data_IF_977732038712
#
_entry.id   IF_977732038712
#
_cell.length_a   1.000
_cell.length_b   1.000
_cell.length_c   1.000
_cell.angle_alpha   90.00
_cell.angle_beta   90.00
_cell.angle_gamma   90.00
#
_symmetry.space_group_name_H-M   'P 1'
#
loop_
_entity.id
_entity.type
_entity.pdbx_description
1 polymer ?
#
# COMPACT_ATOMS: atom_id res chain seq x y z
N UNK A 1 26.81 25.10 1.81
CA UNK A 1 26.42 23.66 2.81
C UNK A 1 27.44 22.89 2.00
N UNK A 2 28.00 21.95 2.86
CA UNK A 2 28.72 20.63 2.09
C UNK A 2 28.00 19.57 2.44
N UNK A 3 27.13 19.40 2.61
CA UNK A 3 26.14 18.22 2.93
C UNK A 3 24.74 18.68 3.10
N UNK A 4 23.74 17.65 2.40
CA UNK A 4 22.27 18.16 2.19
C UNK A 4 21.79 16.43 2.27
N UNK A 5 20.86 16.17 3.22
CA UNK A 5 20.14 14.65 2.46
C UNK A 5 18.53 15.18 1.77
N UNK A 6 18.65 14.98 0.74
CA UNK A 6 17.51 14.83 0.37
C UNK A 6 16.43 13.92 0.12
N UNK A 7 15.43 14.64 0.80
CA UNK A 7 13.80 13.50 0.99
C UNK A 7 13.33 13.21 0.03
N UNK A 8 13.05 14.08 -1.32
CA UNK A 8 12.07 14.22 -2.06
C UNK A 8 12.47 13.67 -3.69
N UNK A 9 11.77 12.49 -3.75
CA UNK A 9 12.11 11.61 -4.97
C UNK A 9 12.40 12.42 -6.03
N UNK A 10 11.15 13.13 -6.52
CA UNK A 10 11.03 14.76 -7.70
C UNK A 10 12.64 15.35 -7.41
N UNK A 11 13.09 15.64 -6.48
CA UNK A 11 14.46 16.66 -6.56
C UNK A 11 15.78 15.75 -6.77
N UNK A 12 15.71 14.37 -5.97
CA UNK A 12 16.57 13.31 -6.45
C UNK A 12 16.51 13.27 -7.74
N UNK A 13 15.87 13.05 -8.57
CA UNK A 13 15.49 12.51 -9.83
C UNK A 13 16.00 13.71 -11.09
N UNK A 14 14.98 14.94 -10.89
CA UNK A 14 16.21 15.71 -11.60
C UNK A 14 16.56 17.46 -11.08
N UNK A 15 16.71 17.38 -9.81
CA UNK A 15 16.83 18.95 -9.67
C UNK A 15 18.74 18.69 -9.56
N UNK A 16 19.22 17.81 -9.74
CA UNK A 16 20.77 17.61 -10.15
C UNK A 16 21.48 17.58 -10.81
N UNK A 17 20.79 18.00 -12.38
CA UNK A 17 21.22 17.84 -13.06
C UNK A 17 22.18 19.20 -13.58
N UNK A 18 23.35 18.97 -13.11
CA UNK A 18 24.04 21.00 -12.89
C UNK A 18 25.20 20.92 -13.00
N UNK A 19 26.02 21.58 -13.59
CA UNK A 19 27.74 21.27 -13.85
C UNK A 19 28.08 20.98 -12.48
N UNK A 20 28.15 21.60 -11.52
CA UNK A 20 28.55 21.29 -10.18
C UNK A 20 28.30 19.58 -9.89
N UNK A 21 27.78 18.77 -10.66
CA UNK A 21 27.84 17.51 -10.22
C UNK A 21 28.40 16.87 -11.77
N UNK A 22 28.37 17.38 -12.89
CA UNK A 22 29.29 16.91 -13.70
C UNK A 22 30.71 17.03 -13.66
N UNK A 23 31.09 18.43 -12.80
CA UNK A 23 32.53 18.44 -12.66
C UNK A 23 32.47 18.12 -11.29
N UNK A 24 32.15 17.40 -11.07
CA UNK A 24 32.56 16.70 -9.74
C UNK A 24 32.83 17.32 -8.05
N UNK A 25 32.59 18.59 -8.69
CA UNK A 25 32.07 19.65 -6.94
C UNK A 25 31.49 19.30 -6.26
N UNK A 26 30.16 18.75 -6.55
CA UNK A 26 29.09 18.39 -5.59
C UNK A 26 29.15 16.43 -6.18
N UNK A 27 28.63 15.37 -5.21
CA UNK A 27 29.06 14.14 -5.46
C UNK A 27 27.33 13.97 -4.91
N UNK A 28 26.37 13.13 -5.74
CA UNK A 28 25.64 12.74 -5.61
C UNK A 28 25.70 11.18 -5.17
N UNK A 29 25.13 10.36 -4.04
CA UNK A 29 25.18 9.50 -3.55
C UNK A 29 23.71 8.66 -3.14
N UNK A 30 23.56 7.81 -3.31
CA UNK A 30 22.61 6.78 -2.90
C UNK A 30 23.16 5.74 -1.57
N UNK A 31 23.59 6.17 -0.41
CA UNK A 31 23.81 4.67 0.51
C UNK A 31 23.27 3.86 1.23
N UNK A 32 23.17 2.84 0.64
CA UNK A 32 22.19 1.66 1.49
C UNK A 32 22.73 1.70 2.92
N UNK A 33 21.59 1.54 4.00
CA UNK A 33 21.72 0.99 5.50
C UNK A 33 20.92 -0.10 6.09
N UNK A 34 20.83 -0.66 6.81
CA UNK A 34 20.38 -1.69 7.29
C UNK A 34 19.66 -1.28 8.42
N UNK A 35 18.92 0.13 8.34
CA UNK A 35 18.02 0.65 9.66
C UNK A 35 16.63 -0.21 9.30
N UNK A 36 16.37 -0.55 10.22
CA UNK A 36 14.58 -1.10 10.03
C UNK A 36 13.74 0.02 9.39
N UNK A 37 13.47 0.21 8.56
CA UNK A 37 12.28 0.98 8.24
C UNK A 37 11.03 0.54 8.32
N UNK A 38 9.86 1.18 8.47
CA UNK A 38 8.22 1.08 8.27
C UNK A 38 7.36 0.68 9.71
N UNK A 39 6.28 1.19 9.35
CA UNK A 39 5.44 0.54 8.45
C UNK A 39 4.70 1.94 8.39
N UNK A 40 4.71 2.55 6.89
CA UNK A 40 4.24 3.57 6.68
C UNK A 40 3.10 3.28 5.61
N UNK A 41 1.65 3.48 5.88
CA UNK A 41 0.81 2.65 5.47
C UNK A 41 -0.52 3.45 5.57
N UNK A 42 -1.86 3.24 4.68
CA UNK A 42 -3.03 3.76 5.00
C UNK A 42 -3.91 2.69 6.10
N UNK A 43 -4.35 3.00 7.26
CA UNK A 43 -4.55 2.41 8.38
C UNK A 43 -6.02 2.17 8.44
N UNK A 44 -6.96 1.12 8.36
CA UNK A 44 -8.31 1.12 8.95
C UNK A 44 -8.75 0.92 10.05
N UNK A 45 -9.24 1.80 10.83
CA UNK A 45 -10.07 2.19 11.46
C UNK A 45 -11.13 0.73 12.03
N UNK A 46 -10.75 -0.37 12.65
CA UNK A 46 -11.46 -1.30 12.84
C UNK A 46 -12.53 -1.35 13.81
N UNK A 47 -12.61 -0.41 14.71
CA UNK A 47 -13.93 0.22 15.72
C UNK A 47 -15.03 0.21 14.45
N UNK A 48 -15.06 0.35 13.37
CA UNK A 48 -15.76 0.86 12.49
C UNK A 48 -16.67 0.00 11.71
N UNK A 49 -18.04 -0.60 11.67
CA UNK A 49 -18.42 -1.81 11.53
C UNK A 49 -17.91 -2.15 9.84
N UNK A 50 -18.14 -0.81 8.84
CA UNK A 50 -17.41 -0.74 7.78
C UNK A 50 -15.69 -1.87 7.61
N UNK A 51 -14.92 -1.59 8.11
CA UNK A 51 -13.37 -2.54 7.96
C UNK A 51 -13.23 -3.77 9.09
N UNK A 52 -14.42 -4.22 9.69
CA UNK A 52 -14.20 -5.18 10.30
C UNK A 52 -13.86 -6.46 9.78
N UNK A 53 -14.28 -6.46 8.63
CA UNK A 53 -14.38 -7.76 7.69
C UNK A 53 -12.82 -7.98 7.11
N UNK A 54 -12.27 -8.85 7.19
CA UNK A 54 -10.75 -8.78 6.64
C UNK A 54 -10.63 -8.66 5.18
N UNK A 55 -11.58 -9.28 4.46
CA UNK A 55 -11.63 -9.55 2.98
C UNK A 55 -12.37 -7.84 2.77
N UNK A 56 -13.21 -7.41 3.05
CA UNK A 56 -13.02 -5.94 2.77
C UNK A 56 -11.88 -5.12 2.81
N UNK A 57 -10.82 -5.39 3.58
CA UNK A 57 -9.85 -4.45 4.18
C UNK A 57 -8.85 -5.54 2.65
N UNK A 58 -8.67 -6.31 2.59
CA UNK A 58 -8.04 -7.20 1.67
C UNK A 58 -8.50 -6.22 0.28
N UNK A 59 -10.27 -6.55 -0.09
CA UNK A 59 -10.72 -5.97 -1.39
C UNK A 59 -10.18 -4.56 -1.44
N UNK A 60 -10.35 -3.37 -0.59
CA UNK A 60 -9.78 -1.62 -0.41
C UNK A 60 -8.26 -1.93 -1.01
N UNK A 61 -7.50 -2.68 -0.43
CA UNK A 61 -6.28 -2.84 -0.48
C UNK A 61 -5.56 -3.26 -2.08
N UNK A 62 -6.03 -4.11 -2.54
CA UNK A 62 -5.84 -4.31 -4.23
C UNK A 62 -6.42 -2.87 -5.01
N UNK A 63 -7.55 -2.52 -4.40
CA UNK A 63 -7.18 -1.19 -5.47
C UNK A 63 -6.34 -0.18 -5.39
N UNK A 64 -5.20 -0.22 -4.29
CA UNK A 64 -4.31 0.66 -4.34
C UNK A 64 -3.24 0.79 -5.47
N UNK A 65 -3.35 0.94 -6.81
CA UNK A 65 -1.86 1.28 -7.99
C UNK A 65 -0.51 1.68 -6.81
N UNK A 66 0.22 1.02 -6.80
CA UNK A 66 1.56 1.22 -6.15
C UNK A 66 2.39 1.09 -6.98
N UNK A 67 2.36 0.50 -8.03
CA UNK A 67 3.82 0.47 -9.16
C UNK A 67 3.35 2.12 -9.88
N UNK A 68 2.25 2.37 -10.19
CA UNK A 68 1.91 3.60 -11.06
C UNK A 68 1.91 4.52 -10.16
N UNK A 69 1.20 3.98 -9.05
CA UNK A 69 2.19 5.54 -8.28
C UNK A 69 3.49 5.71 -8.00
N UNK A 70 4.16 4.96 -7.59
CA UNK A 70 5.71 5.10 -7.64
C UNK A 70 6.13 5.24 -9.22
N UNK A 71 5.63 4.94 -10.22
CA UNK A 71 6.38 5.65 -11.24
C UNK A 71 5.95 6.86 -11.84
N UNK A 72 4.48 7.45 -11.48
CA UNK A 72 4.05 8.55 -12.15
C UNK A 72 4.18 9.60 -11.07
N UNK A 73 4.64 9.42 -9.76
CA UNK A 73 4.73 10.72 -8.68
C UNK A 73 5.99 10.73 -7.87
N UNK A 74 6.76 9.25 -7.79
CA UNK A 74 7.92 9.31 -7.03
C UNK A 74 9.44 8.90 -8.36
N UNK A 75 8.96 8.87 -9.96
CA UNK A 75 10.27 8.56 -10.62
C UNK A 75 10.71 7.28 -10.24
N UNK A 76 9.80 6.17 -9.97
CA UNK A 76 10.11 4.80 -9.47
C UNK A 76 10.93 4.85 -8.08
N UNK A 77 11.15 5.77 -7.43
CA UNK A 77 12.48 5.96 -6.53
C UNK A 77 12.05 5.12 -5.16
N UNK A 78 11.05 4.47 -4.94
CA UNK A 78 10.56 3.82 -3.53
C UNK A 78 10.04 2.25 -3.88
N UNK A 79 10.83 1.17 -2.92
CA UNK A 79 10.08 0.22 -2.77
C UNK A 79 9.21 -0.18 -2.17
N UNK A 80 8.42 -0.94 -2.43
CA UNK A 80 7.20 -1.41 -1.44
C UNK A 80 7.06 -2.16 -0.14
N UNK A 81 6.58 -1.21 0.65
CA UNK A 81 6.56 -2.14 2.37
C UNK A 81 6.32 -3.28 2.10
N UNK A 82 6.43 -4.50 2.62
CA UNK A 82 5.96 -5.61 2.73
C UNK A 82 6.30 -6.48 4.01
N UNK A 83 6.52 -5.63 4.85
CA UNK A 83 7.03 -5.91 6.43
C UNK A 83 6.57 -4.89 7.36
N UNK A 84 6.44 -4.93 8.45
CA UNK A 84 6.34 -3.95 9.45
C UNK A 84 7.87 -4.02 10.21
N UNK A 85 8.79 -4.85 9.96
CA UNK A 85 10.12 -4.55 10.13
C UNK A 85 11.01 -4.41 8.17
N UNK A 86 10.83 -3.89 7.81
CA UNK A 86 11.39 -3.74 6.37
C UNK A 86 12.98 -3.17 6.88
N UNK A 87 13.64 -3.42 5.44
CA UNK A 87 14.99 -3.00 5.30
C UNK A 87 16.17 -3.81 6.99
N UNK A 88 15.22 -5.02 7.48
CA UNK A 88 16.02 -5.39 8.46
C UNK A 88 15.78 -6.86 8.23
N UNK A 89 17.09 -7.43 8.91
CA UNK A 89 16.72 -8.90 9.40
C UNK A 89 15.59 -9.54 10.04
N UNK A 90 15.08 -8.65 10.51
CA UNK A 90 13.36 -9.15 11.17
C UNK A 90 12.61 -9.22 10.64
N UNK A 91 12.34 -8.76 8.92
CA UNK A 91 11.57 -8.74 8.01
C UNK A 91 11.09 -10.32 7.76
N UNK A 92 10.13 -10.52 7.71
CA UNK A 92 9.56 -12.09 7.69
C UNK A 92 9.71 -12.37 5.29
N UNK A 93 10.38 -13.26 5.39
CA UNK A 93 10.83 -13.79 4.42
C UNK A 93 10.32 -14.85 3.76
N UNK A 94 9.17 -15.08 2.79
CA UNK A 94 9.08 -16.39 2.35
C UNK A 94 8.20 -17.06 3.44
N UNK A 95 8.18 -18.97 3.21
CA UNK A 95 7.54 -19.27 4.89
C UNK A 95 8.01 -19.43 5.37
N UNK A 96 7.64 -19.69 7.09
CA UNK A 96 8.48 -19.52 8.49
C UNK A 96 9.16 -21.10 8.60
N UNK A 97 10.54 -20.92 9.05
CA UNK A 97 11.52 -22.05 9.18
C UNK A 97 10.65 -22.98 10.10
N UNK A 98 12.03 -24.17 10.33
CA UNK A 98 11.54 -24.92 11.36
C UNK A 98 11.50 -24.19 13.15
N UNK A 99 12.71 -23.21 12.99
CA UNK A 99 12.64 -22.75 14.30
C UNK A 99 11.22 -21.61 14.57
N UNK A 100 11.25 -20.58 13.00
CA UNK A 100 9.74 -20.09 13.39
C UNK A 100 8.45 -20.79 13.63
N UNK A 101 8.63 -21.90 12.76
CA UNK A 101 7.02 -22.81 13.03
C UNK A 101 7.21 -22.96 14.62
N UNK A 102 7.82 -23.63 15.53
CA UNK A 102 8.19 -23.75 16.65
C UNK A 102 7.65 -22.86 17.50
N UNK A 103 7.77 -21.68 17.18
CA UNK A 103 7.93 -19.98 18.09
C UNK A 103 5.98 -20.23 17.84
N UNK A 104 5.81 -20.47 16.06
CA UNK A 104 4.02 -20.24 15.72
C UNK A 104 2.81 -21.32 16.25
N UNK A 105 3.66 -22.59 16.35
CA UNK A 105 3.02 -23.84 16.56
C UNK A 105 1.63 -23.73 17.82
N UNK A 106 2.30 -22.97 18.51
CA UNK A 106 1.57 -22.73 20.17
C UNK A 106 0.18 -21.96 19.75
N UNK A 107 0.59 -21.12 18.97
CA UNK A 107 -0.47 -19.89 18.38
C UNK A 107 -1.55 -20.33 17.06
N UNK A 108 -1.36 -21.54 16.30
CA UNK A 108 -1.83 -21.89 14.88
C UNK A 108 -2.99 -21.98 15.01
N UNK A 109 -4.12 -22.30 16.24
CA UNK A 109 -5.80 -21.72 16.41
C UNK A 109 -5.97 -20.28 16.17
N UNK A 110 -4.68 -19.44 16.58
CA UNK A 110 -5.19 -17.76 16.35
C UNK A 110 -4.28 -17.22 15.21
N UNK A 111 -4.02 -17.80 14.57
CA UNK A 111 -3.16 -17.41 13.49
C UNK A 111 -3.99 -18.07 12.05
N UNK A 112 -3.91 -16.99 11.19
CA UNK A 112 -4.23 -17.06 9.86
C UNK A 112 -4.08 -18.50 9.28
N UNK A 113 -4.27 -19.67 8.55
CA UNK A 113 -3.71 -21.04 8.13
C UNK A 113 -2.48 -20.61 7.24
N UNK A 114 -2.86 -19.63 6.54
CA UNK A 114 -1.76 -18.95 5.44
C UNK A 114 -0.41 -18.81 5.27
N UNK A 115 -0.32 -18.72 6.82
CA UNK A 115 1.03 -18.52 7.24
C UNK A 115 1.98 -19.32 7.34
N UNK A 116 1.41 -20.67 6.98
CA UNK A 116 2.28 -21.63 7.09
C UNK A 116 2.13 -22.36 5.87
N UNK A 117 1.66 -21.84 4.86
CA UNK A 117 1.75 -22.27 3.40
C UNK A 117 1.45 -21.27 2.33
N UNK A 118 1.41 -20.07 2.36
CA UNK A 118 1.73 -18.78 1.19
C UNK A 118 2.61 -17.82 2.05
N UNK A 119 3.82 -17.64 1.25
CA UNK A 119 4.35 -16.88 2.04
C UNK A 119 3.45 -14.63 2.05
N UNK A 120 3.34 -14.09 2.62
CA UNK A 120 2.94 -12.59 1.88
C UNK A 120 3.33 -12.38 0.86
N UNK A 121 3.01 -11.63 0.16
CA UNK A 121 3.11 -10.45 -0.91
C UNK A 121 1.94 -9.93 -0.91
N UNK A 122 2.79 -8.02 -1.10
CA UNK A 122 1.74 -7.09 -1.65
C UNK A 122 0.92 -7.79 -3.35
N UNK A 123 -0.11 -6.86 -3.54
CA UNK A 123 -0.63 -7.21 -4.40
C UNK A 123 0.11 -6.37 -5.91
N UNK A 124 0.47 -6.82 -7.18
CA UNK A 124 1.82 -5.90 -7.70
C UNK A 124 0.90 -5.92 -9.16
N UNK A 125 1.04 -4.66 -9.51
CA UNK A 125 0.13 -4.53 -10.66
C UNK A 125 1.42 -4.37 -11.44
N UNK A 126 0.94 -4.14 -13.23
CA UNK A 126 1.78 -3.58 -14.52
C UNK A 126 2.18 -2.34 -13.94
N UNK A 127 1.65 -1.26 -13.81
CA UNK A 127 1.80 0.45 -13.43
C UNK A 127 1.39 0.63 -14.78
N UNK A 128 0.19 0.58 -14.96
CA UNK A 128 -0.37 1.03 -16.20
C UNK A 128 -1.24 1.89 -15.94
N UNK A 129 -1.80 1.78 -14.78
CA UNK A 129 -3.32 2.29 -14.16
C UNK A 129 -4.44 1.61 -14.59
N UNK A 130 -4.12 0.30 -15.09
CA UNK A 130 -5.24 -0.06 -15.76
C UNK A 130 -5.18 -1.91 -14.77
N UNK A 131 -6.08 -1.28 -13.22
CA UNK A 131 -5.96 -2.42 -12.53
C UNK A 131 -7.09 -3.62 -12.64
N UNK A 132 -7.28 -3.75 -14.17
CA UNK A 132 -8.72 -4.20 -13.89
C UNK A 132 -8.90 -6.11 -13.23
N UNK A 133 -7.87 -6.46 -13.12
CA UNK A 133 -7.71 -7.89 -12.21
C UNK A 133 -7.73 -7.70 -10.91
N UNK A 134 -6.89 -6.77 -10.32
CA UNK A 134 -7.16 -6.16 -8.97
C UNK A 134 -8.75 -6.04 -8.81
N UNK A 135 -8.94 -4.97 -9.66
CA UNK A 135 -10.88 -4.58 -9.46
C UNK A 135 -11.79 -5.89 -9.23
N UNK A 136 -11.24 -7.07 -10.59
CA UNK A 136 -12.45 -7.98 -10.15
C UNK A 136 -12.24 -9.26 -9.05
N UNK A 137 -11.07 -9.07 -8.57
CA UNK A 137 -10.36 -10.24 -7.35
C UNK A 137 -11.12 -9.40 -6.37
N UNK A 138 -10.81 -7.59 -5.93
CA UNK A 138 -11.75 -6.98 -4.72
C UNK A 138 -13.10 -7.10 -4.90
N UNK A 139 -13.67 -6.82 -6.30
CA UNK A 139 -15.47 -7.38 -6.50
C UNK A 139 -15.65 -8.67 -5.81
N UNK A 140 -14.96 -9.63 -6.16
CA UNK A 140 -15.67 -11.24 -5.38
C UNK A 140 -14.81 -11.31 -4.04
N UNK A 141 -14.52 -10.56 -3.16
CA UNK A 141 -14.20 -10.66 -2.07
C UNK A 141 -14.93 -9.51 -0.98
N UNK A 142 -15.25 -8.77 -1.87
CA UNK A 142 -16.52 -7.74 -1.21
C UNK A 142 -17.98 -8.30 -1.96
N UNK A 143 -18.17 -9.22 -2.48
CA UNK A 143 -19.63 -9.88 -2.82
C UNK A 143 -19.42 -11.01 -1.32
N UNK A 144 -18.27 -11.54 -0.95
CA UNK A 144 -18.42 -12.98 -0.69
C UNK A 144 -18.23 -12.02 1.20
N UNK A 145 -17.99 -10.87 1.42
CA UNK A 145 -18.40 -9.81 2.75
C UNK A 145 -19.68 -9.39 2.48
N UNK A 146 -21.02 -9.81 1.76
CA UNK A 146 -22.08 -9.37 1.67
C UNK A 146 -22.46 -8.08 0.90
N UNK A 147 -21.10 -7.30 0.49
CA UNK A 147 -21.67 -6.23 -0.11
C UNK A 147 -22.45 -6.76 -1.32
N UNK A 148 -22.88 -5.59 -2.28
CA UNK A 148 -22.98 -5.75 -3.74
C UNK A 148 -23.14 -4.69 -4.09
N UNK A 149 -23.62 -4.39 -5.75
CA UNK A 149 -24.40 -3.01 -6.42
C UNK A 149 -25.29 -3.07 -6.61
N UNK A 150 -25.96 -1.67 -6.51
CA UNK A 150 -27.03 -0.93 -6.35
C UNK A 150 -27.88 -0.21 -7.56
N UNK A 151 -27.87 0.55 -8.21
CA UNK A 151 -27.79 1.29 -9.31
C UNK A 151 -26.27 1.70 -8.96
N UNK A 152 -25.36 1.13 -10.07
CA UNK A 152 -23.82 1.31 -9.57
C UNK A 152 -23.16 1.82 -8.74
N UNK A 153 -23.84 2.09 -7.61
CA UNK A 153 -23.76 2.21 -6.04
C UNK A 153 -23.62 0.61 -5.47
N UNK A 154 -21.98 0.55 -4.57
CA UNK A 154 -21.64 -0.41 -3.64
C UNK A 154 -22.48 0.05 -2.61
N UNK A 155 -23.37 -1.10 -2.05
CA UNK A 155 -23.67 -0.88 -0.58
C UNK A 155 -23.12 -2.04 -0.24
N UNK A 156 -23.19 -2.08 1.57
CA UNK A 156 -22.32 -3.01 2.21
C UNK A 156 -23.49 -4.32 2.56
N UNK A 157 -23.22 -5.07 3.27
CA UNK A 157 -23.85 -6.44 3.58
C UNK A 157 -25.53 -6.12 4.26
N UNK A 158 -25.45 -4.45 4.48
CA UNK A 158 -27.04 -4.45 5.68
C UNK A 158 -27.99 -3.36 4.35
N UNK A 159 -27.65 -2.85 3.21
CA UNK A 159 -27.57 -2.25 2.00
C UNK A 159 -27.61 -0.98 1.97
N UNK A 160 -26.38 -0.59 2.61
CA UNK A 160 -26.24 0.73 3.14
C UNK A 160 -25.48 1.23 2.09
N UNK A 161 -25.22 2.42 1.19
CA UNK A 161 -24.07 3.18 0.50
C UNK A 161 -22.90 2.82 1.23
N UNK A 162 -21.82 3.02 0.40
CA UNK A 162 -20.60 2.02 1.04
C UNK A 162 -19.65 3.91 1.07
N UNK A 163 -19.88 4.65 1.61
CA UNK A 163 -18.87 6.09 1.46
C UNK A 163 -17.54 5.48 2.95
N UNK A 164 -16.44 5.95 1.87
CA UNK A 164 -15.30 5.86 2.94
C UNK A 164 -15.00 6.95 3.36
N UNK A 165 -14.45 7.84 4.47
CA UNK A 165 -13.42 9.02 4.88
C UNK A 165 -12.01 8.43 4.99
N UNK A 166 -11.10 9.63 4.45
CA UNK A 166 -9.92 9.12 4.09
C UNK A 166 -9.71 10.84 5.35
N UNK A 167 -9.08 10.69 6.55
CA UNK A 167 -8.43 11.60 7.17
C UNK A 167 -7.01 11.89 6.78
N UNK A 168 -6.80 12.98 6.41
CA UNK A 168 -5.53 13.54 5.30
C UNK A 168 -4.33 14.26 6.24
N UNK A 169 -3.44 13.79 6.87
CA UNK A 169 -2.81 14.59 7.87
C UNK A 169 -1.54 15.41 6.98
N UNK A 170 -1.26 14.88 5.83
CA UNK A 170 -0.28 15.52 4.73
C UNK A 170 -0.50 15.65 3.33
N UNK A 171 -0.92 16.86 3.22
CA UNK A 171 -1.48 17.22 2.08
C UNK A 171 -0.32 16.54 0.52
N UNK A 172 0.74 16.36 0.84
CA UNK A 172 1.50 15.93 -0.11
C UNK A 172 0.95 14.56 -0.52
N UNK A 173 0.34 14.04 0.25
CA UNK A 173 -0.40 12.47 0.15
C UNK A 173 -1.79 12.57 -0.71
N UNK A 174 -1.95 13.87 -1.00
CA UNK A 174 -3.69 13.84 -1.77
C UNK A 174 -3.17 13.57 -3.15
N UNK A 175 -2.32 13.31 -4.04
CA UNK A 175 -2.14 13.07 -4.81
C UNK A 175 -2.10 11.48 -4.99
N UNK A 176 -1.44 10.73 -4.02
CA UNK A 176 -1.35 9.49 -3.86
C UNK A 176 -2.77 8.80 -3.48
N UNK A 177 -4.15 9.53 -3.20
CA UNK A 177 -5.33 9.30 -3.06
C UNK A 177 -5.82 9.69 -3.94
N UNK A 178 -5.83 10.31 -4.44
CA UNK A 178 -6.81 10.93 -6.00
C UNK A 178 -6.68 9.50 -7.00
N UNK A 179 -5.84 8.99 -7.09
CA UNK A 179 -5.79 7.60 -7.88
C UNK A 179 -6.17 6.70 -7.15
N UNK A 180 -6.54 6.42 -6.01
CA UNK A 180 -6.93 5.39 -5.19
C UNK A 180 -8.62 5.71 -5.10
N UNK A 181 -9.13 6.59 -4.83
CA UNK A 181 -10.21 7.32 -4.76
C UNK A 181 -10.72 6.71 -6.33
N UNK A 182 -10.41 7.38 -7.54
CA UNK A 182 -10.86 6.71 -8.72
C UNK A 182 -10.44 4.75 -8.67
N UNK A 183 -10.09 4.43 -8.40
CA UNK A 183 -10.53 2.88 -8.80
C UNK A 183 -11.28 2.41 -7.55
N UNK A 184 -11.44 3.31 -6.56
CA UNK A 184 -12.60 2.86 -5.74
C UNK A 184 -14.19 3.08 -6.43
N UNK A 185 -14.27 4.19 -6.92
CA UNK A 185 -14.93 4.80 -7.84
C UNK A 185 -15.98 3.96 -8.39
N UNK A 186 -14.57 3.29 -9.50
CA UNK A 186 -14.86 2.34 -10.51
C UNK A 186 -15.61 0.90 -9.74
N UNK A 187 -15.21 0.87 -8.65
CA UNK A 187 -16.30 -0.40 -7.56
C UNK A 187 -17.80 0.23 -7.19
N UNK A 188 -17.87 1.09 -7.67
CA UNK A 188 -19.62 2.14 -6.81
C UNK A 188 -18.95 2.87 -5.61
N UNK A 189 -17.53 2.43 -5.01
CA UNK A 189 -17.29 3.15 -3.41
C UNK A 189 -17.30 4.39 -3.43
N UNK A 190 -17.74 5.39 -2.58
CA UNK A 190 -17.44 6.47 -2.72
C UNK A 190 -16.24 6.63 -1.40
N UNK A 191 -15.16 7.88 -1.98
CA UNK A 191 -13.91 8.40 -1.09
C UNK A 191 -14.28 9.91 -1.13
N UNK A 192 -14.28 10.11 0.39
CA UNK A 192 -14.39 11.42 0.79
C UNK A 192 -13.13 11.94 1.62
N UNK A 193 -12.01 12.94 0.88
CA UNK A 193 -11.08 13.29 1.58
C UNK A 193 -10.97 14.53 2.43
N UNK A 194 -10.90 14.17 3.60
CA UNK A 194 -10.94 15.39 4.86
C UNK A 194 -9.10 15.60 4.72
N UNK A 195 -9.27 17.00 5.16
CA UNK A 195 -7.89 17.67 5.67
C UNK A 195 -8.38 18.35 7.29
#
# INVERSE_FOLDING_TARGET
FDYWLEMTAKNWANAYNIPAVTEGRLVKEQIPNGNPTGMQGFVFNLRRPVFQDVRVRQALSLLLDFEWTNKQLFNGAYARTRSYFENSEMAATGLPDAEQVAILEPFRSKLPPQVFSEAFQNPATDGSGMIRAQQRQAYQLLQEAGWRIVEDKMVDAKGKPVVIEFLLAQTEFERVLLPFKRNLSDLGIDLVIRR
#
